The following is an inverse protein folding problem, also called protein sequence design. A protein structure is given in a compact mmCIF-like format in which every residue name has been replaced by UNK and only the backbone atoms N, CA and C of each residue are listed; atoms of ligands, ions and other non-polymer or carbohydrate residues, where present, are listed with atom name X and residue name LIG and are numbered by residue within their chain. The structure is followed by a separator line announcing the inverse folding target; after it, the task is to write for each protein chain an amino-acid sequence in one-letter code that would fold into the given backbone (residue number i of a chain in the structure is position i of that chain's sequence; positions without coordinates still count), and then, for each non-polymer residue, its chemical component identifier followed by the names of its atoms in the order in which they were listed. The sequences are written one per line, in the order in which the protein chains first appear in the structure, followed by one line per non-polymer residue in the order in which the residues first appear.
data_IF_118463826467
#
_entry.id   IF_118463826467
#
_cell.length_a   1.000
_cell.length_b   1.000
_cell.length_c   1.000
_cell.angle_alpha   90.00
_cell.angle_beta   90.00
_cell.angle_gamma   90.00
#
_symmetry.space_group_name_H-M   'P 1'
#
loop_
_entity.id
_entity.type
_entity.pdbx_description
1 polymer ?
#
# COMPACT_ATOMS: atom_id res chain seq x y z
N UNK A 1 31.17 -28.72 1.80
CA UNK A 1 31.15 -27.98 2.68
C UNK A 1 30.67 -26.85 3.05
N UNK A 2 29.20 -25.78 2.43
CA UNK A 2 29.69 -24.78 2.60
C UNK A 2 28.97 -24.20 4.38
N UNK A 3 29.62 -23.94 5.12
CA UNK A 3 29.70 -23.55 6.69
C UNK A 3 28.27 -22.48 6.49
N UNK A 4 27.45 -23.14 7.33
CA UNK A 4 26.41 -22.57 7.71
C UNK A 4 26.70 -21.23 8.46
N UNK A 5 26.88 -19.83 7.70
CA UNK A 5 27.14 -18.91 8.60
C UNK A 5 25.81 -19.04 9.97
N UNK A 6 26.25 -18.27 11.06
CA UNK A 6 25.44 -18.65 11.81
C UNK A 6 23.90 -17.37 11.13
N UNK A 7 22.73 -17.98 11.49
CA UNK A 7 21.77 -17.49 10.48
C UNK A 7 20.86 -16.39 11.85
N UNK A 8 21.51 -16.44 12.83
CA UNK A 8 20.94 -15.06 13.65
C UNK A 8 21.46 -13.94 13.04
N UNK A 9 20.94 -12.53 13.12
CA UNK A 9 21.43 -11.74 13.47
C UNK A 9 22.10 -11.31 14.47
N UNK A 10 23.55 -11.08 14.05
CA UNK A 10 24.49 -10.92 15.18
C UNK A 10 24.24 -9.67 16.31
N UNK A 11 23.10 -8.84 15.59
CA UNK A 11 22.26 -7.75 16.51
C UNK A 11 20.72 -7.84 16.52
N UNK A 12 20.45 -8.08 17.35
CA UNK A 12 19.19 -8.51 17.62
C UNK A 12 18.62 -7.02 17.48
N UNK A 13 17.49 -6.61 16.68
CA UNK A 13 16.80 -5.74 16.96
C UNK A 13 15.40 -5.57 17.29
N UNK A 14 14.72 -5.12 18.16
CA UNK A 14 13.58 -5.16 19.14
C UNK A 14 12.24 -5.64 18.13
N UNK A 15 12.12 -5.44 16.91
CA UNK A 15 11.24 -6.43 16.05
C UNK A 15 11.23 -6.87 15.71
N UNK A 16 12.51 -7.92 15.92
CA UNK A 16 13.03 -9.42 15.29
C UNK A 16 11.87 -10.01 15.30
N UNK A 17 11.41 -10.47 16.73
CA UNK A 17 10.31 -11.63 17.53
C UNK A 17 9.10 -10.75 17.83
N UNK A 18 8.49 -9.65 16.50
CA UNK A 18 7.22 -9.32 16.73
C UNK A 18 6.60 -9.47 15.64
N UNK A 19 4.90 -9.67 15.89
CA UNK A 19 4.04 -9.97 15.32
C UNK A 19 2.83 -8.54 14.50
N UNK A 20 2.96 -8.27 13.78
CA UNK A 20 2.16 -7.08 13.07
C UNK A 20 0.72 -7.45 12.57
N UNK A 21 -0.26 -6.50 12.88
CA UNK A 21 -1.24 -6.62 12.51
C UNK A 21 -1.36 -5.15 11.83
N UNK A 22 -2.20 -5.60 10.24
CA UNK A 22 -2.56 -3.87 9.67
C UNK A 22 -4.08 -4.29 10.01
N UNK A 23 -4.15 -2.30 10.29
CA UNK A 23 -5.92 -2.04 10.28
C UNK A 23 -5.80 -1.40 9.39
N UNK A 24 -7.13 -1.68 8.61
CA UNK A 24 -7.65 -0.70 7.51
C UNK A 24 -9.14 -0.03 8.40
N UNK A 25 -8.42 1.54 8.20
CA UNK A 25 -9.53 2.10 9.94
C UNK A 25 -11.15 2.30 9.48
N UNK A 26 -10.56 2.41 7.95
CA UNK A 26 -12.61 2.68 7.66
C UNK A 26 -13.47 1.52 7.16
N UNK A 27 -13.34 -0.03 7.96
CA UNK A 27 -13.68 -0.81 8.03
C UNK A 27 -13.48 -2.00 8.93
N UNK A 28 -12.53 -1.01 10.18
CA UNK A 28 -12.87 -1.38 11.08
C UNK A 28 -13.76 -2.14 12.41
N UNK A 29 -13.60 -0.95 12.94
CA UNK A 29 -14.89 -0.63 14.18
C UNK A 29 -15.15 0.65 13.86
N UNK A 30 -16.67 0.66 13.82
CA UNK A 30 -17.49 2.21 13.40
C UNK A 30 -18.15 2.00 14.87
N UNK A 31 -17.62 3.10 15.89
CA UNK A 31 -18.26 3.54 17.04
C UNK A 31 -19.20 4.46 17.50
N UNK A 32 -19.17 5.48 16.12
CA UNK A 32 -20.02 6.47 16.48
C UNK A 32 -21.67 6.58 15.48
N UNK A 33 -21.61 5.61 14.39
CA UNK A 33 -23.20 5.03 13.89
C UNK A 33 -23.04 5.45 12.04
N UNK A 34 -21.76 6.42 12.00
CA UNK A 34 -21.64 6.96 10.39
C UNK A 34 -21.10 5.96 9.56
N UNK A 35 -21.01 4.86 10.16
CA UNK A 35 -21.06 3.65 8.88
C UNK A 35 -19.25 3.54 8.47
N UNK A 36 -18.73 4.31 8.91
CA UNK A 36 -17.15 4.65 9.07
C UNK A 36 -16.38 4.11 10.24
N UNK A 37 -15.31 3.28 9.93
CA UNK A 37 -14.44 2.89 11.06
C UNK A 37 -13.72 4.34 11.53
N UNK A 38 -13.64 3.71 13.33
CA UNK A 38 -12.45 5.15 13.17
C UNK A 38 -11.58 4.94 14.80
N UNK A 39 -11.07 5.62 15.09
CA UNK A 39 -9.83 5.83 16.29
C UNK A 39 -10.39 5.23 17.62
N UNK A 40 -11.72 5.34 17.81
CA UNK A 40 -11.97 5.11 19.09
C UNK A 40 -12.30 3.37 19.29
N UNK A 41 -12.83 2.93 17.74
CA UNK A 41 -13.35 1.82 17.54
C UNK A 41 -11.87 0.90 17.71
N UNK A 42 -10.75 1.24 17.04
CA UNK A 42 -9.34 0.51 17.28
C UNK A 42 -8.87 0.78 19.10
N UNK A 43 -9.09 1.76 19.44
CA UNK A 43 -8.81 1.82 20.83
C UNK A 43 -9.51 0.73 21.56
N UNK A 44 -11.01 0.59 21.53
CA UNK A 44 -11.70 -0.57 22.29
C UNK A 44 -10.72 -1.82 21.98
N UNK A 45 -10.60 -2.09 20.71
CA UNK A 45 -9.89 -3.67 20.62
C UNK A 45 -8.73 -3.47 20.65
N UNK A 46 -7.88 -2.51 21.10
CA UNK A 46 -6.62 -3.07 22.16
C UNK A 46 -6.15 -4.43 22.62
N UNK A 47 -7.17 -4.58 23.37
CA UNK A 47 -6.98 -5.61 24.53
C UNK A 47 -7.04 -7.12 23.69
N UNK A 48 -8.33 -7.08 22.88
CA UNK A 48 -8.00 -8.01 21.96
C UNK A 48 -7.19 -8.52 20.65
N UNK A 49 -6.66 -7.22 20.65
CA UNK A 49 -5.18 -7.92 19.61
C UNK A 49 -4.07 -8.04 20.40
N UNK A 50 -4.09 -7.13 21.85
CA UNK A 50 -2.81 -8.04 22.64
C UNK A 50 -3.08 -9.21 22.93
N UNK A 51 -3.84 -9.90 23.51
CA UNK A 51 -4.79 -11.09 23.74
C UNK A 51 -4.20 -12.43 21.89
N UNK A 52 -4.75 -11.79 20.41
CA UNK A 52 -4.39 -12.80 20.07
C UNK A 52 -2.71 -12.56 19.63
N UNK A 53 -2.07 -11.42 20.46
CA UNK A 53 -0.24 -11.80 20.65
C UNK A 53 0.26 -10.49 19.52
N UNK A 54 -0.43 -10.00 18.97
CA UNK A 54 0.25 -8.53 18.68
C UNK A 54 0.85 -7.39 19.26
N UNK A 55 1.83 -7.14 18.64
CA UNK A 55 3.13 -6.44 19.00
C UNK A 55 3.30 -5.16 17.96
N UNK A 56 2.89 -5.22 16.82
CA UNK A 56 3.11 -3.81 15.93
C UNK A 56 1.56 -3.93 15.25
N UNK A 57 0.94 -2.61 15.26
CA UNK A 57 -0.05 -2.09 14.63
C UNK A 57 -0.07 -1.21 13.01
N UNK A 58 0.14 -1.70 12.01
CA UNK A 58 0.13 -1.21 10.98
C UNK A 58 -1.18 -0.34 10.26
N UNK A 59 -1.22 1.25 10.54
CA UNK A 59 -2.26 2.07 10.25
C UNK A 59 -2.82 2.26 8.95
N UNK A 60 -3.23 1.54 8.43
CA UNK A 60 -3.61 2.08 6.69
C UNK A 60 -3.94 3.55 6.89
N UNK A 61 -3.60 4.54 5.75
CA UNK A 61 -3.09 6.30 5.76
C UNK A 61 -4.90 6.67 6.88
N UNK A 62 -4.62 7.34 7.92
CA UNK A 62 -5.62 8.27 8.42
C UNK A 62 -5.40 9.73 8.48
N UNK A 63 -4.43 10.68 7.57
CA UNK A 63 -4.25 11.53 7.31
C UNK A 63 -5.66 12.22 6.58
N UNK A 64 -5.39 13.57 6.43
CA UNK A 64 -6.69 14.43 5.95
C UNK A 64 -6.55 14.11 5.02
N UNK A 65 -7.50 13.85 4.03
CA UNK A 65 -7.81 13.08 2.37
C UNK A 65 -9.09 12.96 2.03
N UNK A 66 -9.13 13.51 0.61
CA UNK A 66 -10.65 13.44 -0.43
C UNK A 66 -11.14 12.10 -0.28
N UNK A 67 -10.07 11.26 -0.28
CA UNK A 67 -10.20 9.83 -0.52
C UNK A 67 -10.69 9.44 -1.63
N UNK A 68 -9.89 9.78 -2.64
CA UNK A 68 -9.99 9.43 -3.77
C UNK A 68 -9.53 8.11 -4.56
N UNK A 69 -8.53 7.67 -3.20
CA UNK A 69 -7.53 6.61 -3.75
C UNK A 69 -7.63 6.31 -2.16
N UNK A 70 -8.82 6.43 -1.40
CA UNK A 70 -9.21 5.70 0.11
C UNK A 70 -7.92 5.96 1.32
N UNK A 71 -7.57 7.41 0.95
CA UNK A 71 -6.71 8.00 1.55
C UNK A 71 -5.23 7.66 1.15
N UNK A 72 -4.92 7.40 0.10
CA UNK A 72 -3.27 7.47 -0.12
C UNK A 72 -3.22 8.81 -1.50
N UNK A 73 -4.35 9.93 -1.23
CA UNK A 73 -4.16 11.01 -1.72
C UNK A 73 -3.96 12.03 -0.49
N UNK A 74 -3.24 12.11 -0.16
CA UNK A 74 -3.22 13.00 1.66
C UNK A 74 -3.21 14.74 0.67
N UNK A 75 -4.21 15.21 1.79
CA UNK A 75 -4.28 16.56 1.75
C UNK A 75 -3.59 17.47 2.63
N UNK A 76 -3.31 17.20 4.04
CA UNK A 76 -2.45 17.17 4.42
C UNK A 76 -1.78 16.62 5.77
N UNK A 77 -0.44 16.41 5.88
CA UNK A 77 0.11 15.39 6.33
C UNK A 77 0.32 15.59 8.09
N UNK A 78 -0.17 16.62 8.23
CA UNK A 78 -0.45 17.04 9.81
C UNK A 78 -2.11 17.05 10.45
N UNK A 79 -2.23 16.80 9.83
CA UNK A 79 -4.29 16.58 10.41
C UNK A 79 -4.61 14.90 9.80
N UNK A 80 -5.56 14.44 10.71
CA UNK A 80 -5.98 13.06 10.74
C UNK A 80 -7.21 13.69 10.18
N UNK A 81 -8.14 12.71 9.33
CA UNK A 81 -9.11 12.68 8.24
C UNK A 81 -10.61 12.74 9.44
N UNK A 82 -11.66 13.70 9.87
CA UNK A 82 -12.44 13.49 10.03
C UNK A 82 -13.29 12.68 10.79
N UNK A 83 -13.26 11.75 9.51
CA UNK A 83 -13.95 10.73 9.39
C UNK A 83 -13.27 9.61 10.42
N UNK A 84 -11.75 9.50 10.75
CA UNK A 84 -11.36 8.96 12.14
C UNK A 84 -11.30 8.64 13.04
N UNK A 85 -11.40 10.69 13.03
CA UNK A 85 -11.42 11.24 14.61
C UNK A 85 -10.64 12.67 14.61
N UNK A 86 -10.48 12.55 16.00
CA UNK A 86 -9.02 13.99 16.11
C UNK A 86 -7.51 13.26 16.81
N UNK A 87 -7.10 14.38 16.51
CA UNK A 87 -5.61 14.30 16.94
C UNK A 87 -5.08 13.84 18.27
N UNK A 88 -6.16 14.59 19.29
CA UNK A 88 -6.13 13.71 20.69
C UNK A 88 -6.64 11.89 20.85
N UNK A 89 -7.28 12.16 19.86
CA UNK A 89 -7.89 10.21 20.14
C UNK A 89 -6.78 9.69 19.30
N UNK A 90 -5.91 10.03 18.45
CA UNK A 90 -4.41 9.49 17.89
C UNK A 90 -3.66 9.40 19.27
N UNK A 91 -3.39 10.59 19.59
CA UNK A 91 -2.14 10.39 21.31
C UNK A 91 -3.00 9.67 22.08
N UNK A 92 -4.23 9.66 22.38
CA UNK A 92 -4.52 8.21 23.41
C UNK A 92 -4.33 6.84 22.85
N UNK A 93 -4.72 6.97 21.39
CA UNK A 93 -4.20 5.30 20.81
C UNK A 93 -2.84 5.60 21.31
N UNK A 94 -1.95 6.10 20.53
CA UNK A 94 -0.47 5.80 21.33
C UNK A 94 -0.20 5.73 22.15
N UNK A 95 -0.73 6.05 23.38
CA UNK A 95 -0.92 6.14 24.91
C UNK A 95 -1.15 4.48 25.38
N UNK A 96 -2.54 4.21 24.84
CA UNK A 96 -3.01 2.78 25.08
C UNK A 96 -2.77 2.13 25.04
N UNK A 97 -1.59 2.19 23.19
CA UNK A 97 -0.68 1.20 22.90
C UNK A 97 -0.03 0.77 23.34
N UNK A 98 0.67 1.50 23.74
CA UNK A 98 1.79 1.85 24.56
C UNK A 98 2.31 1.26 25.98
N UNK A 99 0.86 1.33 26.55
CA UNK A 99 0.70 0.38 28.00
C UNK A 99 0.54 -1.21 27.84
N UNK A 100 0.08 -1.30 26.69
CA UNK A 100 -0.25 -2.78 26.15
C UNK A 100 1.22 -3.48 25.25
N UNK A 101 2.22 -2.41 25.25
CA UNK A 101 3.38 -2.50 24.44
C UNK A 101 3.25 -3.22 23.13
N UNK A 102 2.21 -2.43 22.46
CA UNK A 102 1.56 -2.56 21.00
C UNK A 102 2.48 -1.09 20.28
N UNK A 103 3.22 -0.90 19.58
CA UNK A 103 3.76 -0.39 18.45
C UNK A 103 2.79 0.26 17.67
N UNK A 104 2.67 1.75 17.29
CA UNK A 104 1.64 1.63 16.21
C UNK A 104 2.57 2.29 15.03
N UNK A 105 2.92 2.20 14.05
CA UNK A 105 3.35 2.38 12.66
C UNK A 105 2.05 3.13 11.66
N UNK A 106 2.35 4.02 10.99
CA UNK A 106 1.66 4.44 10.04
C UNK A 106 2.35 4.32 8.28
N UNK A 107 1.61 4.95 7.62
CA UNK A 107 1.42 4.72 6.07
C UNK A 107 2.52 6.06 6.48
N UNK A 108 3.37 5.65 5.33
CA UNK A 108 4.16 7.26 4.84
C UNK A 108 3.94 7.08 2.96
N UNK A 109 3.22 7.90 2.41
CA UNK A 109 2.89 8.33 1.60
C UNK A 109 3.64 9.33 1.04
N UNK A 110 4.94 9.25 0.58
CA UNK A 110 5.65 10.12 0.00
C UNK A 110 6.02 10.42 -1.53
N UNK A 111 5.54 9.46 -2.51
CA UNK A 111 5.86 9.11 -3.82
C UNK A 111 5.02 10.27 -4.75
N UNK A 112 4.20 10.73 -3.55
CA UNK A 112 2.79 11.68 -4.10
C UNK A 112 1.81 12.43 -3.35
N UNK A 113 1.33 13.48 -3.41
CA UNK A 113 0.35 13.86 -2.65
C UNK A 113 -0.61 14.46 -3.07
N UNK A 114 -2.02 14.69 -2.34
CA UNK A 114 -3.53 14.99 -2.98
C UNK A 114 -3.31 16.18 -3.83
N UNK A 115 -3.79 16.35 -4.86
CA UNK A 115 -4.78 17.48 -5.29
C UNK A 115 -4.60 19.28 -4.48
N UNK A 116 -5.53 18.46 -3.90
CA UNK A 116 -5.88 19.27 -2.66
C UNK A 116 -4.94 19.73 -1.13
N UNK A 117 -3.86 19.36 -1.61
CA UNK A 117 -2.46 19.94 -0.49
C UNK A 117 -2.18 21.27 -1.19
N UNK A 118 -1.85 22.03 -0.26
CA UNK A 118 -1.29 23.43 -0.13
C UNK A 118 -0.19 23.51 -1.37
N UNK A 119 0.24 22.44 -1.19
CA UNK A 119 2.10 22.63 -2.20
C UNK A 119 1.26 22.07 -3.50
N UNK A 120 0.61 21.79 -4.39
CA UNK A 120 0.15 21.16 -5.50
C UNK A 120 -0.98 22.80 -5.61
N UNK A 121 -1.73 23.25 -5.14
CA UNK A 121 -2.82 24.56 -5.28
C UNK A 121 -1.90 25.52 -5.37
N UNK A 122 -0.75 25.87 -4.88
CA UNK A 122 0.11 26.65 -4.76
C UNK A 122 1.09 26.85 -6.19
N UNK A 123 1.63 25.51 -6.67
CA UNK A 123 1.90 25.07 -8.03
C UNK A 123 1.13 25.34 -9.09
N UNK A 124 -0.15 24.72 -9.01
CA UNK A 124 -1.21 25.03 -10.09
C UNK A 124 -1.01 26.51 -10.27
N UNK A 125 -1.09 27.13 -9.42
CA UNK A 125 -1.77 28.51 -9.21
C UNK A 125 -0.53 29.58 -10.08
N UNK A 126 0.58 28.43 -9.93
CA UNK A 126 1.96 29.63 -10.60
C UNK A 126 2.96 28.61 -10.95
N UNK A 127 2.69 27.74 -12.25
CA UNK A 127 3.45 26.85 -13.09
C UNK A 127 4.41 27.18 -12.82
N UNK A 128 4.98 28.04 -13.16
CA UNK A 128 6.39 28.87 -13.26
C UNK A 128 7.24 29.11 -11.85
N UNK A 129 6.49 29.00 -10.35
CA UNK A 129 7.12 29.45 -9.25
C UNK A 129 7.46 28.40 -8.51
N UNK A 130 8.06 28.61 -6.86
CA UNK A 130 8.87 27.70 -5.89
C UNK A 130 7.97 26.67 -6.22
N UNK A 131 6.84 26.36 -5.80
CA UNK A 131 5.71 25.46 -5.39
C UNK A 131 5.71 24.73 -6.73
N UNK A 132 5.91 25.22 -8.28
CA UNK A 132 5.99 23.92 -9.45
C UNK A 132 6.81 22.94 -9.20
N UNK A 133 8.29 23.25 -8.51
CA UNK A 133 9.63 22.74 -8.44
C UNK A 133 9.41 21.02 -7.66
N UNK A 134 8.19 21.22 -6.92
CA UNK A 134 7.64 20.26 -6.26
C UNK A 134 7.29 19.25 -6.50
N UNK A 135 7.14 19.42 -7.86
CA UNK A 135 6.41 18.52 -8.77
C UNK A 135 6.85 17.96 -10.11
N UNK A 136 6.83 17.38 -10.55
CA UNK A 136 7.05 17.18 -12.11
C UNK A 136 5.60 17.99 -13.55
N UNK A 137 6.07 19.16 -13.27
CA UNK A 137 5.43 19.84 -14.91
C UNK A 137 6.44 19.79 -16.17
N UNK A 138 6.07 19.13 -16.93
CA UNK A 138 6.73 19.01 -18.48
C UNK A 138 5.59 19.92 -19.89
N UNK A 139 6.36 20.60 -20.16
CA UNK A 139 5.61 20.94 -21.76
C UNK A 139 5.08 20.23 -22.57
N UNK A 140 3.98 20.21 -23.03
CA UNK A 140 3.19 19.17 -23.73
C UNK A 140 4.49 18.99 -25.58
N UNK A 141 4.22 18.16 -26.34
CA UNK A 141 4.80 18.10 -27.38
C UNK A 141 3.38 17.97 -28.21
N UNK A 142 3.33 19.32 -29.35
CA UNK A 142 2.81 19.37 -30.32
C UNK A 142 0.98 19.09 -29.49
N UNK A 143 0.45 19.71 -28.47
CA UNK A 143 -0.92 19.48 -27.98
C UNK A 143 -1.24 18.06 -27.17
N UNK A 144 -0.11 17.38 -27.63
CA UNK A 144 0.11 16.01 -26.61
C UNK A 144 0.81 15.63 -25.10
N UNK A 145 0.78 15.33 -24.73
CA UNK A 145 1.28 14.68 -23.24
C UNK A 145 2.64 14.74 -23.64
N UNK A 146 3.83 15.21 -22.62
CA UNK A 146 5.35 15.18 -23.00
C UNK A 146 5.93 13.87 -23.26
N UNK A 147 4.70 12.63 -22.59
CA UNK A 147 5.39 11.10 -23.14
C UNK A 147 4.20 10.08 -22.94
N UNK A 148 4.79 8.99 -23.20
CA UNK A 148 3.82 7.93 -23.39
C UNK A 148 3.26 6.69 -22.29
N UNK A 149 3.27 7.34 -21.29
CA UNK A 149 3.10 6.74 -19.96
C UNK A 149 1.77 7.06 -19.50
N UNK A 150 1.46 5.33 -19.22
CA UNK A 150 0.10 4.77 -18.34
C UNK A 150 0.25 4.76 -17.34
N UNK A 151 -0.49 5.36 -16.56
CA UNK A 151 -1.10 5.07 -15.03
C UNK A 151 -1.00 3.99 -14.73
N UNK A 152 -1.07 3.47 -13.41
CA UNK A 152 -1.40 2.64 -12.31
C UNK A 152 -2.96 2.06 -12.44
N UNK A 153 -3.51 3.33 -12.80
CA UNK A 153 -4.94 3.31 -13.02
C UNK A 153 -5.85 3.15 -14.25
N UNK A 154 -5.24 3.22 -15.01
CA UNK A 154 -5.16 3.64 -16.36
C UNK A 154 -5.20 5.04 -17.18
N UNK A 155 -5.17 5.04 -18.26
CA UNK A 155 -4.83 6.20 -18.89
C UNK A 155 -3.61 6.94 -18.76
N UNK A 156 -3.33 8.10 -19.27
CA UNK A 156 -2.17 8.50 -19.15
C UNK A 156 -1.51 9.21 -17.94
N UNK A 157 -0.90 9.38 -17.60
CA UNK A 157 0.70 9.65 -16.53
C UNK A 157 0.53 11.31 -16.54
N UNK A 158 0.14 11.85 -17.56
CA UNK A 158 0.31 13.57 -17.88
C UNK A 158 -0.95 14.00 -17.21
N UNK A 159 -1.31 15.10 -16.77
CA UNK A 159 -2.73 15.81 -16.94
C UNK A 159 -2.13 16.98 -16.53
N UNK A 160 -3.63 17.66 -17.84
CA UNK A 160 -3.16 19.45 -18.54
C UNK A 160 -3.40 19.78 -17.21
N UNK A 161 -2.28 21.40 -17.43
CA UNK A 161 -2.43 22.21 -16.55
C UNK A 161 -2.95 23.26 -16.78
N UNK A 162 -4.45 23.87 -16.29
CA UNK A 162 -5.26 24.83 -16.77
C UNK A 162 -4.90 25.85 -17.41
N UNK A 163 -4.86 26.40 -18.29
CA UNK A 163 -4.97 27.69 -19.20
C UNK A 163 -2.93 27.70 -19.51
N UNK A 164 -2.41 26.69 -19.72
CA UNK A 164 -1.14 26.82 -19.98
C UNK A 164 -0.91 25.14 -20.76
N UNK A 165 0.88 25.59 -21.52
CA UNK A 165 1.07 24.13 -22.31
C UNK A 165 1.68 22.80 -21.43
N UNK A 166 1.46 23.14 -20.59
CA UNK A 166 2.14 22.20 -19.01
C UNK A 166 1.23 21.05 -19.11
N UNK A 167 1.93 19.89 -18.56
CA UNK A 167 1.23 18.81 -18.12
C UNK A 167 2.09 18.53 -16.73
N UNK A 168 1.30 17.76 -15.71
CA UNK A 168 2.08 17.50 -14.46
C UNK A 168 1.67 15.76 -14.38
N UNK A 169 2.95 15.22 -13.71
CA UNK A 169 2.99 13.65 -13.63
C UNK A 169 1.96 13.46 -12.48
N UNK A 170 1.22 12.32 -12.67
CA UNK A 170 0.66 11.46 -12.04
C UNK A 170 1.13 9.66 -12.38
N UNK A 171 2.23 8.88 -11.77
CA UNK A 171 1.55 7.92 -11.81
C UNK A 171 0.45 6.88 -11.06
N UNK A 172 -0.39 7.03 -10.11
CA UNK A 172 -1.35 7.15 -10.02
C UNK A 172 -2.92 7.84 -10.40
N UNK A 173 -3.59 7.62 -9.70
CA UNK A 173 -4.77 8.57 -9.88
C UNK A 173 -4.41 10.01 -10.10
N UNK A 174 -5.57 10.74 -11.57
CA UNK A 174 -5.09 12.32 -11.56
C UNK A 174 -4.99 12.95 -10.54
N UNK A 175 -5.44 13.07 -9.34
CA UNK A 175 -5.64 13.60 -8.16
C UNK A 175 -4.62 13.26 -7.44
N UNK A 176 -3.74 12.53 -7.44
CA UNK A 176 -2.03 12.13 -7.01
C UNK A 176 -1.11 12.67 -7.48
N UNK A 177 -1.00 14.12 -7.87
CA UNK A 177 0.44 14.41 -8.31
C UNK A 177 1.95 14.15 -7.66
N UNK A 178 2.46 13.58 -8.37
CA UNK A 178 3.98 12.85 -7.60
C UNK A 178 4.88 14.03 -7.06
N UNK A 179 5.46 13.98 -6.46
CA UNK A 179 6.13 14.61 -5.86
C UNK A 179 7.58 14.58 -6.93
N UNK A 180 8.65 15.40 -6.43
CA UNK A 180 9.38 15.74 -7.23
C UNK A 180 11.03 15.58 -6.14
N UNK A 181 11.40 14.54 -5.99
CA UNK A 181 12.41 13.97 -4.57
C UNK A 181 13.54 14.57 -5.33
N UNK A 182 13.81 15.17 -6.74
CA UNK A 182 14.99 15.92 -6.75
C UNK A 182 15.09 17.13 -5.52
N UNK A 183 14.27 17.70 -5.52
CA UNK A 183 13.85 19.16 -4.89
C UNK A 183 14.42 18.95 -3.16
N UNK A 184 15.77 19.48 -2.92
CA UNK A 184 16.07 19.58 -1.55
C UNK A 184 14.90 20.38 -0.54
N UNK A 185 14.16 21.24 -1.04
CA UNK A 185 13.38 22.09 -0.14
C UNK A 185 12.43 21.20 -0.12
N UNK A 186 11.74 20.98 -0.46
CA UNK A 186 10.53 19.18 -0.42
C UNK A 186 11.06 17.81 0.35
N UNK A 187 12.13 17.85 0.06
CA UNK A 187 12.80 16.67 1.23
C UNK A 187 12.84 17.29 2.46
N UNK A 188 13.39 18.32 2.83
CA UNK A 188 13.28 19.07 3.67
C UNK A 188 12.26 19.03 4.85
N UNK A 189 11.04 18.85 4.36
CA UNK A 189 9.96 19.72 4.31
C UNK A 189 9.07 18.21 4.53
N UNK A 190 9.69 17.19 3.90
CA UNK A 190 9.17 15.64 4.02
C UNK A 190 9.80 14.95 5.06
N UNK A 191 11.24 15.40 5.57
CA UNK A 191 11.78 14.80 7.10
C UNK A 191 11.04 15.24 8.21
N UNK A 192 10.79 16.69 8.00
CA UNK A 192 10.49 17.58 9.32
C UNK A 192 9.04 17.36 9.56
N UNK A 193 8.00 16.89 8.47
CA UNK A 193 7.40 16.01 8.39
C UNK A 193 7.22 14.13 9.32
N UNK A 194 8.12 13.73 9.10
CA UNK A 194 8.39 12.31 9.35
C UNK A 194 8.72 12.31 11.21
N UNK A 195 9.91 13.24 11.16
CA UNK A 195 10.63 13.89 12.30
C UNK A 195 9.10 14.17 13.82
N UNK A 196 8.28 14.69 13.43
CA UNK A 196 7.36 15.45 13.82
C UNK A 196 6.37 14.01 14.34
N UNK A 197 6.30 12.65 13.63
CA UNK A 197 5.21 11.79 14.18
C UNK A 197 6.06 11.11 14.51
N UNK A 198 7.16 10.59 14.39
CA UNK A 198 7.89 9.99 15.08
C UNK A 198 8.17 10.22 17.23
N UNK A 199 8.66 11.91 16.68
CA UNK A 199 8.37 12.78 18.24
C UNK A 199 6.94 12.58 18.91
N UNK A 200 5.75 12.51 18.28
CA UNK A 200 4.77 12.18 18.97
C UNK A 200 4.63 10.79 19.47
N UNK A 201 5.40 9.65 19.36
CA UNK A 201 5.57 8.72 19.90
C UNK A 201 5.37 7.85 19.26
N UNK A 202 5.23 7.49 17.63
CA UNK A 202 4.86 6.86 16.69
C UNK A 202 6.21 5.74 16.40
N UNK A 203 5.86 4.57 16.54
CA UNK A 203 6.80 3.00 16.24
C UNK A 203 7.42 3.28 15.15
N UNK A 204 7.26 3.88 14.20
CA UNK A 204 7.73 3.86 12.67
C UNK A 204 7.10 4.10 11.62
N UNK A 205 6.73 3.59 10.20
CA UNK A 205 6.20 3.34 9.47
C UNK A 205 6.42 2.08 7.79
N UNK A 206 5.43 2.05 7.25
CA UNK A 206 5.00 1.53 6.25
C UNK A 206 5.14 2.57 5.04
N UNK A 207 6.16 1.98 4.18
CA UNK A 207 6.50 3.28 3.12
C UNK A 207 5.91 2.66 1.85
N UNK A 208 4.56 3.48 1.48
CA UNK A 208 4.14 3.44 0.53
C UNK A 208 4.88 3.77 -1.00
N UNK A 209 4.93 3.01 -2.15
CA UNK A 209 5.04 3.05 -3.47
C UNK A 209 6.79 3.46 -3.54
N UNK A 210 7.06 3.27 -2.09
CA UNK A 210 9.04 3.75 -2.20
C UNK A 210 10.15 3.66 -3.79
N UNK A 211 9.70 2.70 -4.16
CA UNK A 211 10.24 2.40 -5.90
C UNK A 211 10.06 3.58 -6.84
N UNK A 212 9.23 4.32 -6.79
CA UNK A 212 8.69 5.17 -7.37
C UNK A 212 9.20 6.32 -7.59
N UNK A 213 10.10 7.04 -6.19
CA UNK A 213 10.09 8.13 -6.27
C UNK A 213 11.77 8.63 -7.12
N UNK A 214 12.18 7.93 -7.13
CA UNK A 214 13.75 7.74 -8.14
C UNK A 214 12.65 7.86 -9.53
N UNK A 215 12.98 8.50 -10.76
CA UNK A 215 12.21 8.73 -12.33
C UNK A 215 13.49 9.47 -12.84
N UNK A 216 13.26 8.68 -14.19
CA UNK A 216 14.16 9.42 -15.53
C UNK A 216 13.32 10.95 -15.55
N UNK A 217 14.20 11.82 -15.31
CA UNK A 217 13.49 13.35 -15.43
C UNK A 217 13.68 13.64 -16.76
N UNK A 218 13.84 12.81 -18.26
CA UNK A 218 14.02 13.25 -19.41
C UNK A 218 12.66 12.60 -20.13
N UNK A 219 11.68 11.88 -18.76
CA UNK A 219 10.78 11.18 -19.51
C UNK A 219 10.74 10.50 -21.03
N UNK A 220 11.28 9.96 -21.69
CA UNK A 220 11.56 9.19 -22.83
C UNK A 220 10.87 8.72 -23.37
N UNK A 221 9.93 8.32 -24.59
CA UNK A 221 8.66 7.72 -25.07
C UNK A 221 9.55 6.34 -25.25
N UNK A 222 8.66 5.64 -24.85
CA UNK A 222 9.17 3.48 -25.09
C UNK A 222 7.85 3.25 -26.17
N UNK A 223 7.81 2.00 -26.71
CA UNK A 223 7.52 1.71 -27.95
C UNK A 223 6.22 0.93 -26.93
N UNK A 224 4.98 1.06 -27.11
CA UNK A 224 3.66 1.05 -26.23
C UNK A 224 3.51 -0.49 -25.92
N UNK A 225 2.65 -0.78 -24.69
CA UNK A 225 2.75 -2.04 -24.58
C UNK A 225 1.67 -2.90 -24.66
N UNK A 226 0.65 -1.87 -25.13
CA UNK A 226 -0.95 -2.18 -25.46
C UNK A 226 -1.68 -1.45 -27.15
N UNK A 227 -2.32 -1.38 -27.30
CA UNK A 227 -3.35 -0.85 -28.27
C UNK A 227 -4.04 0.63 -28.35
N UNK A 228 -3.71 1.16 -26.65
CA UNK A 228 -3.75 2.55 -25.96
C UNK A 228 -2.66 3.66 -27.18
N UNK A 229 -1.98 2.81 -27.45
CA UNK A 229 -0.42 4.00 -27.53
C UNK A 229 0.42 4.10 -26.67
N UNK A 230 0.44 3.67 -25.03
CA UNK A 230 0.53 3.70 -23.90
C UNK A 230 1.65 3.01 -23.47
N UNK A 231 2.61 2.89 -23.02
CA UNK A 231 3.36 1.94 -21.75
C UNK A 231 2.97 2.16 -20.14
N UNK A 232 3.55 1.27 -19.50
CA UNK A 232 3.30 0.82 -18.30
C UNK A 232 3.87 1.99 -17.57
N UNK A 233 3.83 2.77 -16.66
CA UNK A 233 4.58 3.75 -16.05
C UNK A 233 5.84 3.29 -15.02
N UNK A 234 6.18 2.06 -15.25
CA UNK A 234 7.09 1.33 -14.56
C UNK A 234 8.34 1.86 -14.92
N UNK A 235 8.36 1.83 -16.39
CA UNK A 235 9.81 2.47 -17.41
C UNK A 235 9.98 3.18 -16.57
N UNK A 236 9.31 4.25 -16.27
CA UNK A 236 9.94 5.65 -15.86
C UNK A 236 10.89 5.44 -14.88
N UNK A 237 10.58 4.28 -14.02
CA UNK A 237 11.51 3.98 -12.17
C UNK A 237 12.70 2.49 -12.56
N UNK A 238 12.08 1.83 -13.91
CA UNK A 238 12.75 0.26 -14.14
C UNK A 238 14.19 0.62 -14.52
N UNK A 239 14.78 1.71 -15.40
CA UNK A 239 15.98 2.17 -16.09
C UNK A 239 16.65 3.28 -15.47
N UNK A 240 16.45 3.60 -14.19
CA UNK A 240 17.13 4.41 -13.44
C UNK A 240 17.55 4.05 -12.24
N UNK A 241 19.10 3.95 -12.11
CA UNK A 241 19.77 3.95 -10.52
C UNK A 241 19.79 4.84 -9.51
N UNK A 242 20.33 4.53 -8.33
CA UNK A 242 20.49 5.53 -7.61
C UNK A 242 19.36 6.43 -6.66
N UNK A 243 17.94 5.10 -6.66
CA UNK A 243 17.50 4.87 -5.17
C UNK A 243 17.81 5.40 -4.10
N UNK A 244 19.16 4.21 -3.82
CA UNK A 244 19.37 3.66 -2.66
C UNK A 244 20.01 5.42 -1.80
N UNK A 245 20.76 6.62 -2.73
CA UNK A 245 21.03 7.32 -1.82
C UNK A 245 19.77 8.40 -1.70
N UNK A 246 18.60 8.39 -2.27
CA UNK A 246 17.82 8.72 -1.58
C UNK A 246 16.77 7.95 -0.02
N UNK A 247 17.26 6.54 0.10
CA UNK A 247 17.00 5.96 0.94
C UNK A 247 17.98 6.33 1.74
N UNK A 248 19.29 6.53 1.87
CA UNK A 248 20.24 6.47 2.93
C UNK A 248 19.85 7.93 3.58
N UNK A 249 19.44 9.04 2.67
CA UNK A 249 19.39 10.46 3.22
C UNK A 249 17.92 10.01 4.09
N UNK A 250 16.80 9.53 3.68
CA UNK A 250 16.03 9.69 4.14
C UNK A 250 15.98 8.83 5.92
N UNK A 251 16.60 7.48 5.79
CA UNK A 251 17.02 6.83 7.17
C UNK A 251 18.20 8.10 8.13
N UNK A 252 19.07 8.62 7.68
CA UNK A 252 19.91 9.00 8.11
C UNK A 252 19.05 10.37 9.22
N UNK A 253 18.25 11.59 8.25
CA UNK A 253 17.77 12.60 8.38
C UNK A 253 15.97 12.00 9.58
N UNK A 254 15.85 10.66 9.32
CA UNK A 254 14.58 10.53 10.13
C UNK A 254 14.54 9.08 10.91
N UNK A 255 14.61 7.66 10.33
CA UNK A 255 14.05 6.91 11.03
C UNK A 255 15.01 6.32 11.99
N UNK A 256 16.53 6.60 11.50
CA UNK A 256 17.99 5.54 12.23
C UNK A 256 17.76 6.89 13.82
N UNK A 257 17.55 7.99 13.90
CA UNK A 257 17.14 9.15 14.81
C UNK A 257 16.72 8.83 16.38
N UNK A 258 15.19 7.31 16.15
CA UNK A 258 14.40 6.83 16.80
C UNK A 258 14.39 5.42 16.56
N UNK A 259 15.21 4.94 15.97
CA UNK A 259 15.11 3.57 16.10
C UNK A 259 13.86 2.76 15.74
N UNK A 260 13.07 3.83 14.44
CA UNK A 260 11.84 3.54 14.06
C UNK A 260 11.77 2.52 13.20
N UNK A 261 10.91 1.09 12.96
CA UNK A 261 10.45 0.31 12.40
C UNK A 261 10.01 0.59 11.20
N UNK A 262 10.34 -0.04 10.00
CA UNK A 262 10.18 0.93 8.61
C UNK A 262 9.90 -0.50 7.80
N UNK A 263 9.23 -0.72 7.20
CA UNK A 263 8.66 -1.48 6.42
C UNK A 263 8.46 -1.05 4.57
N UNK A 264 9.17 -1.46 3.50
CA UNK A 264 9.06 -0.84 2.33
C UNK A 264 7.98 -1.82 1.60
N UNK A 265 7.24 -0.83 1.00
CA UNK A 265 6.54 -1.47 -0.23
C UNK A 265 7.58 -1.34 -1.54
N UNK A 266 7.99 -2.63 -1.88
CA UNK A 266 9.05 -3.04 -2.85
C UNK A 266 8.36 -4.20 -3.94
N UNK A 267 8.26 -4.00 -5.23
CA UNK A 267 7.75 -4.92 -6.16
C UNK A 267 9.25 -5.00 -7.21
N UNK A 268 9.16 -6.34 -7.62
CA UNK A 268 10.34 -6.86 -8.63
C UNK A 268 11.42 -6.01 -8.78
N UNK A 269 12.02 -6.79 -7.39
CA UNK A 269 13.42 -6.52 -7.49
C UNK A 269 14.05 -7.34 -7.89
N UNK A 270 15.01 -6.78 -8.41
CA UNK A 270 16.31 -7.14 -9.67
C UNK A 270 18.04 -8.19 -8.79
N UNK A 271 17.89 -9.04 -8.64
CA UNK A 271 19.34 -9.52 -8.01
C UNK A 271 19.87 -9.17 -7.13
N UNK A 272 20.87 -8.14 -6.98
CA UNK A 272 21.61 -7.40 -5.84
C UNK A 272 20.64 -6.30 -5.11
N UNK A 273 19.42 -6.06 -5.82
CA UNK A 273 18.68 -4.77 -5.13
C UNK A 273 18.42 -5.14 -4.01
N UNK A 274 18.04 -6.42 -3.35
CA UNK A 274 17.13 -6.55 -1.83
C UNK A 274 18.34 -6.12 -0.67
N UNK A 275 19.52 -5.84 -1.00
CA UNK A 275 20.92 -4.95 -0.29
C UNK A 275 20.75 -3.71 0.13
N UNK A 276 19.68 -2.69 -0.91
CA UNK A 276 20.01 -1.68 -0.83
C UNK A 276 18.52 -1.45 0.42
N UNK A 277 17.55 -2.16 0.21
CA UNK A 277 16.45 -2.14 1.29
C UNK A 277 16.80 -3.05 2.27
N UNK A 278 17.17 -4.34 2.71
CA UNK A 278 17.49 -4.54 3.59
C UNK A 278 18.79 -5.33 4.18
N UNK A 279 18.89 -5.54 5.30
CA UNK A 279 20.33 -5.91 5.91
C UNK A 279 20.88 -5.08 6.77
N UNK A 280 21.96 -5.44 7.17
CA UNK A 280 23.05 -4.98 7.49
C UNK A 280 23.09 -3.53 7.76
N UNK A 281 23.30 -2.93 6.17
CA UNK A 281 23.25 -1.80 5.42
C UNK A 281 22.21 -0.80 4.79
N UNK A 282 21.24 -2.16 4.89
CA UNK A 282 20.18 -2.07 4.25
C UNK A 282 19.57 -0.74 4.85
N UNK A 283 18.79 0.14 3.89
CA UNK A 283 18.10 1.55 4.34
C UNK A 283 16.44 0.84 5.24
N UNK A 284 15.80 0.23 5.17
CA UNK A 284 14.52 -0.29 6.17
C UNK A 284 14.88 -1.37 6.77
N UNK A 285 14.19 -1.34 8.21
CA UNK A 285 14.35 -2.93 8.90
C UNK A 285 13.61 -4.11 8.00
N UNK A 286 12.69 -4.02 7.20
CA UNK A 286 12.34 -4.72 6.57
C UNK A 286 11.66 -4.25 5.11
N UNK A 287 11.04 -5.44 4.22
CA UNK A 287 10.29 -4.81 3.31
C UNK A 287 9.13 -6.06 3.09
N UNK A 288 8.29 -6.16 2.24
CA UNK A 288 7.00 -6.86 2.19
C UNK A 288 7.16 -8.48 1.20
N UNK A 289 7.45 -9.46 1.38
CA UNK A 289 7.43 -10.52 0.10
C UNK A 289 6.46 -10.72 -0.57
N UNK A 290 6.12 -9.61 -1.48
CA UNK A 290 5.02 -9.69 -2.59
C UNK A 290 5.34 -10.91 -3.41
N UNK A 291 6.29 -11.77 -4.03
CA UNK A 291 6.45 -12.93 -4.59
C UNK A 291 5.49 -13.90 -5.51
N UNK A 292 4.68 -13.98 -4.00
CA UNK A 292 3.82 -15.04 -4.41
C UNK A 292 2.12 -14.09 -4.61
N UNK A 293 2.33 -12.60 -4.17
CA UNK A 293 1.00 -11.97 -4.83
C UNK A 293 1.66 -11.85 -6.55
N UNK A 294 2.54 -12.00 -6.85
CA UNK A 294 2.33 -11.87 -8.38
C UNK A 294 1.97 -12.65 -9.24
N UNK A 295 1.98 -14.13 -8.59
CA UNK A 295 1.64 -15.18 -9.37
C UNK A 295 0.34 -15.61 -10.08
N UNK A 296 -1.10 -14.67 -10.01
CA UNK A 296 -2.24 -14.68 -10.16
C UNK A 296 -2.07 -13.80 -11.15
N UNK A 297 -1.47 -12.83 -11.81
CA UNK A 297 -1.58 -11.26 -12.63
C UNK A 297 -1.74 -12.50 -14.26
N UNK A 298 -2.75 -11.49 -14.51
CA UNK A 298 -2.74 -11.79 -16.50
C UNK A 298 -1.90 -10.52 -17.11
N UNK A 299 -1.65 -10.67 -18.51
CA UNK A 299 -0.72 -10.42 -19.09
C UNK A 299 -1.46 -8.91 -19.76
N UNK A 300 -2.65 -9.05 -19.47
CA UNK A 300 -4.06 -8.17 -20.47
C UNK A 300 -4.42 -7.40 -19.51
N UNK A 301 -4.82 -7.73 -18.25
CA UNK A 301 -5.31 -7.09 -17.21
C UNK A 301 -6.12 -8.18 -16.12
N UNK A 302 -7.35 -7.65 -15.62
CA UNK A 302 -7.84 -9.25 -14.17
C UNK A 302 -8.53 -9.87 -14.97
N UNK A 303 -9.18 -9.36 -16.19
CA UNK A 303 -9.96 -10.86 -17.22
C UNK A 303 -9.27 -12.18 -18.08
N UNK A 304 -7.91 -11.66 -17.69
CA UNK A 304 -6.98 -12.99 -18.31
C UNK A 304 -5.93 -13.81 -17.29
N UNK A 305 -6.61 -12.94 -15.75
CA UNK A 305 -5.70 -13.64 -13.88
C UNK A 305 -6.21 -14.55 -14.53
N UNK A 306 -5.26 -16.01 -13.86
CA UNK A 306 -5.57 -17.31 -13.19
C UNK A 306 -5.30 -17.77 -11.86
N UNK A 307 -5.74 -19.12 -12.01
CA UNK A 307 -5.82 -19.46 -10.71
C UNK A 307 -4.05 -19.55 -10.22
N UNK A 308 -3.71 -19.62 -9.05
CA UNK A 308 -2.24 -20.15 -8.31
C UNK A 308 -2.11 -21.48 -8.55
N UNK A 309 -1.46 -22.23 -9.20
CA UNK A 309 -0.69 -23.86 -8.71
C UNK A 309 0.13 -23.79 -6.96
N UNK A 310 -0.55 -24.54 -6.46
CA UNK A 310 -0.17 -24.46 -5.10
C UNK A 310 1.52 -24.88 -5.37
N UNK A 311 2.07 -25.92 -6.39
CA UNK A 311 3.43 -26.14 -6.99
C UNK A 311 4.12 -24.87 -7.11
N UNK A 312 3.96 -23.92 -7.86
CA UNK A 312 4.26 -22.96 -8.39
C UNK A 312 4.56 -22.01 -7.42
N UNK A 313 3.16 -21.85 -5.95
CA UNK A 313 3.05 -20.67 -5.28
C UNK A 313 4.69 -21.25 -4.09
N UNK A 314 3.96 -22.87 -3.92
CA UNK A 314 5.50 -23.22 -2.33
C UNK A 314 6.50 -23.24 -3.49
N UNK A 315 7.30 -23.21 -4.48
CA UNK A 315 8.59 -22.99 -5.11
C UNK A 315 8.82 -21.89 -5.03
N UNK A 316 7.68 -20.29 -5.03
CA UNK A 316 8.32 -19.48 -4.51
C UNK A 316 8.29 -18.63 -3.51
N UNK A 317 7.72 -19.23 -2.45
CA UNK A 317 8.15 -19.33 -1.33
C UNK A 317 9.03 -19.56 -0.49
N UNK A 318 9.44 -20.73 -1.32
CA UNK A 318 10.97 -21.35 -1.18
C UNK A 318 11.88 -20.37 -1.55
N UNK A 319 12.30 -20.07 -2.77
CA UNK A 319 12.85 -19.01 -3.51
C UNK A 319 13.02 -18.17 -2.39
N UNK A 320 11.90 -17.43 -2.42
CA UNK A 320 11.85 -16.14 -1.55
C UNK A 320 12.90 -16.29 -0.18
N UNK A 321 12.51 -17.08 0.82
CA UNK A 321 13.07 -17.42 2.05
C UNK A 321 14.76 -17.87 1.43
N UNK A 322 14.81 -18.33 0.89
CA UNK A 322 16.03 -18.95 0.15
C UNK A 322 17.13 -17.59 -0.15
N UNK A 323 17.21 -16.55 -1.03
CA UNK A 323 17.29 -15.44 -1.47
C UNK A 323 17.31 -14.58 -0.36
N UNK A 324 16.24 -14.55 0.78
CA UNK A 324 16.49 -13.62 1.49
C UNK A 324 17.44 -13.88 2.96
N UNK A 325 17.79 -15.17 3.31
CA UNK A 325 18.41 -16.08 4.06
C UNK A 325 19.94 -15.18 4.36
N UNK A 326 20.47 -14.74 3.49
CA UNK A 326 21.89 -14.24 3.59
C UNK A 326 21.87 -12.83 3.94
N UNK A 327 20.67 -11.99 3.74
CA UNK A 327 20.48 -10.62 3.73
C UNK A 327 20.29 -9.85 4.78
N UNK A 328 18.77 -10.36 5.16
CA UNK A 328 18.07 -9.90 6.42
C UNK A 328 16.45 -10.23 6.79
N UNK A 329 15.83 -9.55 6.67
CA UNK A 329 14.42 -9.92 7.30
C UNK A 329 13.24 -9.56 6.42
N UNK A 330 12.64 -10.39 5.43
CA UNK A 330 11.46 -9.67 5.13
C UNK A 330 9.97 -9.76 5.69
N UNK A 331 9.19 -8.64 5.60
CA UNK A 331 7.54 -8.82 5.89
C UNK A 331 6.69 -10.19 5.60
N UNK A 332 6.67 -11.33 6.11
CA UNK A 332 5.82 -12.36 5.68
C UNK A 332 4.12 -11.92 5.73
N UNK A 333 3.55 -11.93 4.55
CA UNK A 333 2.24 -11.20 3.87
C UNK A 333 1.43 -12.04 3.04
N UNK A 334 0.11 -12.48 3.75
CA UNK A 334 -0.65 -13.57 2.62
C UNK A 334 -1.44 -12.46 2.34
N UNK A 335 -2.46 -11.70 2.78
CA UNK A 335 -3.21 -10.42 2.40
C UNK A 335 -2.77 -9.12 2.94
N UNK A 336 -3.46 -8.40 2.62
CA UNK A 336 -3.52 -6.92 2.75
C UNK A 336 -4.51 -5.63 2.34
N UNK A 337 -4.60 -4.81 2.54
CA UNK A 337 -6.35 -3.93 1.74
C UNK A 337 -5.89 -3.77 0.02
N UNK A 338 -5.16 -3.85 -0.64
CA UNK A 338 -4.92 -3.93 -2.31
C UNK A 338 -4.64 -5.17 -2.44
N UNK A 339 -5.17 -6.42 -1.65
CA UNK A 339 -5.13 -7.55 -2.35
C UNK A 339 -6.57 -8.27 -1.57
N UNK A 340 -7.10 -9.30 -2.73
CA UNK A 340 -8.10 -10.18 -2.62
C UNK A 340 -7.52 -10.66 -1.20
N UNK A 341 -8.76 -11.57 -0.33
CA UNK A 341 -8.74 -12.16 0.92
C UNK A 341 -7.94 -13.69 0.27
N UNK A 342 -7.01 -14.03 0.97
CA UNK A 342 -5.92 -14.64 1.12
C UNK A 342 -6.63 -16.40 1.11
N UNK A 343 -7.52 -16.48 1.74
CA UNK A 343 -8.37 -18.12 1.64
C UNK A 343 -9.01 -17.95 0.18
N UNK A 344 -9.81 -16.67 -0.50
CA UNK A 344 -10.22 -16.85 -1.71
C UNK A 344 -9.26 -16.77 -2.90
N UNK A 345 -7.99 -16.59 -2.70
CA UNK A 345 -6.96 -16.23 -3.69
C UNK A 345 -5.69 -17.30 -3.62
N UNK A 346 -5.82 -17.84 -2.88
CA UNK A 346 -4.87 -18.89 -2.73
C UNK A 346 -4.84 -20.48 -2.55
N UNK A 347 -5.92 -20.66 -2.02
CA UNK A 347 -7.08 -21.78 -1.53
C UNK A 347 -8.08 -22.20 -3.29
N UNK A 348 -7.90 -23.27 -3.26
CA UNK A 348 -8.84 -24.04 -4.44
C UNK A 348 -10.43 -23.91 -3.73
N UNK A 349 -11.78 -23.52 -4.35
CA UNK A 349 -12.99 -23.38 -3.64
C UNK A 349 -13.05 -24.60 -2.38
N UNK A 350 -13.19 -25.87 -2.54
CA UNK A 350 -13.20 -27.00 -1.78
C UNK A 350 -12.26 -26.85 -0.33
N UNK A 351 -11.22 -25.79 -0.41
CA UNK A 351 -10.30 -25.51 0.38
C UNK A 351 -10.85 -24.18 1.39
N UNK A 352 -11.75 -23.88 1.17
CA UNK A 352 -12.01 -22.42 1.74
C UNK A 352 -13.17 -22.84 2.55
N UNK A 353 -12.86 -23.57 3.78
CA UNK A 353 -12.42 -23.75 5.12
C UNK A 353 -11.78 -23.02 5.98
N UNK A 354 -12.49 -23.14 7.77
CA UNK A 354 -11.44 -23.17 8.56
C UNK A 354 -10.22 -23.69 8.79
N UNK A 355 -9.92 -25.13 8.12
CA UNK A 355 -8.94 -25.64 8.28
C UNK A 355 -7.56 -25.09 7.14
N UNK A 356 -8.48 -24.42 6.00
CA UNK A 356 -8.11 -23.97 4.90
C UNK A 356 -6.71 -22.33 5.30
N UNK A 357 -8.10 -21.74 6.22
CA UNK A 357 -7.63 -20.56 6.49
C UNK A 357 -6.45 -20.39 7.49
N UNK A 358 -6.61 -21.58 8.51
CA UNK A 358 -5.53 -22.00 9.71
C UNK A 358 -4.12 -22.09 8.80
N UNK A 359 -4.07 -22.84 7.78
CA UNK A 359 -3.03 -23.62 7.50
C UNK A 359 -2.36 -22.27 6.31
N UNK A 360 -2.86 -21.23 6.13
CA UNK A 360 -2.39 -19.86 5.33
C UNK A 360 -1.45 -19.40 6.72
N UNK A 361 -2.31 -18.86 7.75
CA UNK A 361 -2.09 -18.38 9.01
C UNK A 361 -1.23 -19.03 9.67
N UNK A 362 -0.79 -20.65 9.53
CA UNK A 362 0.59 -21.32 10.21
C UNK A 362 1.50 -20.98 9.08
N UNK A 363 1.23 -20.67 7.45
CA UNK A 363 2.37 -20.37 6.75
C UNK A 363 3.40 -19.16 6.91
N UNK A 364 2.15 -18.46 7.15
CA UNK A 364 2.86 -16.87 7.61
C UNK A 364 3.04 -16.54 8.68
N UNK A 365 3.25 -17.26 9.68
CA UNK A 365 3.38 -16.86 11.42
C UNK A 365 4.61 -17.97 11.37
N UNK A 366 5.12 -19.23 10.79
CA UNK A 366 6.36 -19.89 10.70
C UNK A 366 7.47 -19.83 9.64
N UNK A 367 7.07 -19.28 8.63
CA UNK A 367 8.19 -18.81 7.58
C UNK A 367 9.27 -17.37 8.72
N UNK A 368 10.32 -17.74 8.23
CA UNK A 368 11.30 -16.75 8.77
C UNK A 368 11.13 -15.49 8.03
N UNK A 369 10.92 -14.36 8.98
CA UNK A 369 10.12 -12.97 8.95
C UNK A 369 9.59 -12.28 9.75
N UNK A 370 9.40 -11.10 9.62
CA UNK A 370 8.22 -10.28 10.60
C UNK A 370 6.67 -10.62 9.80
N UNK A 371 5.81 -11.63 10.31
CA UNK A 371 4.58 -11.76 10.32
C UNK A 371 3.83 -11.00 9.94
N UNK A 372 3.09 -10.38 8.99
CA UNK A 372 2.05 -9.18 9.44
C UNK A 372 0.19 -10.26 8.75
N UNK A 373 -0.32 -9.89 9.87
CA UNK A 373 -2.02 -10.08 10.07
C UNK A 373 -2.49 -9.19 9.23
N UNK A 374 -3.62 -9.64 8.22
CA UNK A 374 -4.42 -8.56 8.23
C UNK A 374 -5.50 -8.47 8.58
N UNK A 375 -6.61 -7.67 9.31
CA UNK A 375 -7.98 -7.49 9.90
C UNK A 375 -8.59 -8.56 9.13
N UNK A 376 -9.18 -9.62 9.85
CA UNK A 376 -10.08 -10.43 9.35
C UNK A 376 -9.30 -11.73 9.02
N UNK A 377 -8.10 -11.85 8.94
CA UNK A 377 -7.26 -13.03 8.70
C UNK A 377 -7.69 -13.68 9.35
N UNK A 378 -6.94 -13.15 10.98
CA UNK A 378 -7.30 -14.47 11.82
C UNK A 378 -9.16 -14.74 12.39
N UNK A 379 -9.87 -14.22 11.81
CA UNK A 379 -11.17 -15.30 11.35
C UNK A 379 -11.55 -16.04 9.96
N UNK A 380 -10.53 -15.88 9.03
CA UNK A 380 -10.58 -16.37 7.81
C UNK A 380 -11.73 -15.77 7.38
N UNK A 381 -11.82 -14.47 7.04
CA UNK A 381 -12.60 -13.98 5.94
C UNK A 381 -12.70 -14.25 4.91
N UNK A 382 -13.15 -14.28 3.59
CA UNK A 382 -13.23 -14.88 2.44
C UNK A 382 -13.50 -13.04 1.74
N UNK A 383 -13.25 -13.38 0.00
CA UNK A 383 -14.11 -12.40 -0.64
C UNK A 383 -15.61 -12.12 -0.98
N UNK A 384 -15.95 -11.29 -1.05
CA UNK A 384 -17.67 -10.46 -0.92
C UNK A 384 -18.07 -11.19 -2.46
N UNK A 385 -19.66 -11.23 -2.22
CA UNK A 385 -20.53 -11.50 -3.67
C UNK A 385 -20.49 -10.05 -4.11
N UNK A 386 -20.52 -9.84 -5.58
CA UNK A 386 -20.60 -8.27 -6.42
C UNK A 386 -21.39 -9.02 -7.07
N UNK A 387 -22.71 -7.65 -6.91
CA UNK A 387 -23.76 -8.16 -8.26
C UNK A 387 -23.87 -7.07 -9.16
N UNK A 388 -23.12 -5.83 -9.12
CA UNK A 388 -22.83 -4.98 -10.17
C UNK A 388 -21.50 -4.34 -9.79
N UNK A 389 -21.38 -3.64 -11.24
CA UNK A 389 -19.90 -3.18 -10.96
C UNK A 389 -20.14 -1.64 -10.18
N UNK A 390 -21.28 -1.37 -10.11
CA UNK A 390 -21.59 -0.06 -9.52
C UNK A 390 -21.57 -0.31 -7.57
N UNK A 391 -21.34 -1.16 -7.55
CA UNK A 391 -20.54 -1.60 -5.96
C UNK A 391 -19.43 -1.54 -5.29
N UNK A 392 -18.48 -1.78 -6.39
CA UNK A 392 -17.43 -1.31 -6.51
C UNK A 392 -16.69 0.38 -6.03
N UNK A 393 -16.36 0.49 -4.91
CA UNK A 393 -15.57 1.85 -4.42
C UNK A 393 -14.16 1.92 -5.33
N UNK A 394 -13.36 1.12 -5.33
CA UNK A 394 -12.01 0.96 -6.01
C UNK A 394 -11.63 1.36 -7.54
N UNK A 395 -10.99 2.55 -7.76
CA UNK A 395 -10.45 2.82 -8.74
C UNK A 395 -10.42 1.90 -9.82
N UNK A 396 -8.84 1.44 -8.81
CA UNK A 396 -8.50 0.08 -9.71
C UNK A 396 -9.79 -1.25 -10.70
N UNK A 397 -10.80 -1.40 -9.92
CA UNK A 397 -11.90 -2.25 -10.40
C UNK A 397 -12.20 -1.89 -11.02
N UNK A 398 -12.96 -0.41 -11.11
CA UNK A 398 -13.58 0.31 -12.52
C UNK A 398 -12.95 0.71 -13.88
N UNK A 399 -11.57 0.89 -13.48
CA UNK A 399 -10.65 0.52 -15.16
C UNK A 399 -10.54 -0.89 -15.34
N UNK A 400 -10.60 -1.86 -14.58
CA UNK A 400 -10.17 -3.21 -14.89
C UNK A 400 -11.32 -3.67 -15.72
N UNK A 401 -12.76 -3.20 -15.31
CA UNK A 401 -13.57 -3.28 -15.63
C UNK A 401 -14.00 -3.04 -16.93
N UNK A 402 -13.23 -1.57 -17.20
CA UNK A 402 -14.00 -0.87 -18.75
C UNK A 402 -12.70 -1.80 -19.53
N UNK A 403 -11.54 -2.32 -19.53
CA UNK A 403 -10.42 -2.50 -19.86
C UNK A 403 -10.75 -3.66 -20.35
N UNK A 404 -11.33 -4.73 -19.11
CA UNK A 404 -12.64 -6.41 -19.92
C UNK A 404 -13.14 -5.91 -20.83
N UNK A 405 -14.10 -4.94 -21.02
CA UNK A 405 -15.36 -4.45 -21.54
C UNK A 405 -14.48 -4.01 -23.31
N UNK A 406 -13.90 -3.30 -23.11
CA UNK A 406 -12.55 -3.06 -24.45
C UNK A 406 -12.23 -4.34 -24.94
N UNK A 407 -11.99 -5.22 -24.42
CA UNK A 407 -11.30 -6.47 -24.86
C UNK A 407 -12.54 -7.61 -25.06
N UNK A 408 -13.83 -6.76 -24.79
CA UNK A 408 -15.12 -7.69 -25.82
C UNK A 408 -15.70 -8.52 -24.47
N UNK A 409 -15.23 -8.53 -23.89
CA UNK A 409 -16.46 -9.86 -22.77
C UNK A 409 -17.82 -8.92 -22.22
N UNK A 410 -18.56 -9.83 -22.00
CA UNK A 410 -20.01 -9.60 -21.49
C UNK A 410 -19.82 -8.58 -19.93
N UNK A 411 -21.11 -8.35 -19.67
CA UNK A 411 -20.80 -7.37 -18.60
C UNK A 411 -20.91 -8.65 -17.27
N UNK A 412 -21.11 -9.61 -17.25
CA UNK A 412 -20.98 -11.08 -16.09
C UNK A 412 -19.59 -11.16 -16.26
N UNK A 413 -19.04 -11.52 -17.43
CA UNK A 413 -17.59 -12.05 -17.34
C UNK A 413 -16.61 -11.10 -17.40
N UNK A 414 -16.54 -9.59 -17.32
CA UNK A 414 -16.35 -8.74 -16.64
C UNK A 414 -16.35 -8.63 -15.22
N UNK A 415 -17.60 -8.43 -14.65
CA UNK A 415 -17.81 -8.25 -13.23
C UNK A 415 -17.14 -9.44 -12.68
N UNK A 416 -16.89 -10.78 -13.05
CA UNK A 416 -16.55 -11.72 -12.58
C UNK A 416 -15.19 -11.86 -12.42
N UNK A 417 -14.47 -11.41 -13.43
CA UNK A 417 -13.11 -11.23 -13.35
C UNK A 417 -12.93 -10.22 -12.07
N UNK A 418 -13.74 -8.85 -11.91
CA UNK A 418 -13.07 -8.06 -11.04
C UNK A 418 -13.62 -8.63 -10.25
N UNK A 419 -14.89 -9.52 -9.45
CA UNK A 419 -14.82 -10.00 -8.45
C UNK A 419 -13.88 -10.79 -7.16
N UNK A 420 -13.00 -11.37 -8.39
CA UNK A 420 -12.14 -12.20 -8.04
C UNK A 420 -10.99 -11.33 -7.59
N UNK A 421 -10.66 -10.14 -8.05
CA UNK A 421 -9.25 -9.53 -7.89
C UNK A 421 -9.14 -7.82 -7.09
N UNK A 422 -10.73 -8.03 -7.22
CA UNK A 422 -10.88 -6.28 -6.69
C UNK A 422 -10.26 -6.16 -5.11
N UNK A 423 -9.54 -5.06 -4.81
CA UNK A 423 -8.99 -4.81 -3.70
C UNK A 423 -10.51 -4.29 -2.70
N UNK A 424 -10.83 -4.05 -2.87
CA UNK A 424 -12.56 -3.79 -2.12
C UNK A 424 -13.38 -5.18 -1.26
N UNK A 425 -12.43 -6.49 -1.87
CA UNK A 425 -12.85 -8.06 -1.30
C UNK A 425 -12.13 -7.95 0.34
N UNK A 426 -11.06 -6.75 0.57
CA UNK A 426 -10.48 -6.57 1.63
C UNK A 426 -10.42 -5.59 2.48
N UNK A 427 -11.48 -4.58 1.58
CA UNK A 427 -11.99 -3.19 2.61
C UNK A 427 -13.32 -3.46 3.19
N UNK A 428 -13.96 -4.54 2.98
CA UNK A 428 -15.38 -4.68 3.68
C UNK A 428 -15.08 -4.99 5.18
N UNK A 429 -16.34 -4.93 5.92
CA UNK A 429 -16.55 -4.62 7.18
C UNK A 429 -15.89 -5.38 8.17
N UNK A 430 -14.95 -5.22 8.83
CA UNK A 430 -14.36 -6.40 9.80
C UNK A 430 -15.75 -6.74 10.87
N UNK A 431 -15.94 -8.66 10.35
CA UNK A 431 -16.93 -9.31 11.00
C UNK A 431 -16.75 -9.79 12.71
N UNK A 432 -16.75 -8.81 13.48
CA UNK A 432 -17.00 -8.90 15.09
C UNK A 432 -18.03 -9.45 15.99
N UNK A 433 -19.37 -10.17 15.03
CA UNK A 433 -20.03 -10.77 15.60
C UNK A 433 -20.54 -11.25 14.01
N UNK A 434 -21.41 -12.20 14.89
CA UNK A 434 -22.48 -13.05 14.09
C UNK A 434 -23.73 -12.39 13.90
N UNK A 435 -23.76 -11.33 14.45
CA UNK A 435 -25.33 -10.73 14.58
C UNK A 435 -25.60 -9.60 13.10
N UNK A 436 -26.56 -9.14 13.43
CA UNK A 436 -26.69 -7.66 12.15
C UNK A 436 -26.05 -7.31 11.86
N UNK A 437 -25.49 -6.55 10.66
CA UNK A 437 -24.07 -6.23 10.23
C UNK A 437 -22.80 -6.34 10.62
N UNK A 438 -22.67 -7.70 11.58
CA UNK A 438 -21.52 -8.23 12.34
C UNK A 438 -21.17 -7.29 13.12
N UNK A 439 -21.96 -6.77 13.61
CA UNK A 439 -21.46 -6.19 15.03
C UNK A 439 -21.73 -4.07 14.67
N UNK A 440 -21.74 -3.88 13.52
CA UNK A 440 -21.64 -2.55 12.80
C UNK A 440 -22.84 -1.84 13.51
N UNK A 441 -23.32 -0.57 13.29
CA UNK A 441 -24.15 0.47 13.37
C UNK A 441 -25.37 -0.03 12.02
N UNK A 442 -26.87 0.47 12.56
CA UNK A 442 -27.45 0.23 11.20
C UNK A 442 -27.27 1.24 10.02
N UNK A 443 -26.49 1.89 9.73
CA UNK A 443 -26.37 2.92 9.03
C UNK A 443 -25.06 2.09 8.28
N UNK A 444 -23.89 1.54 8.85
CA UNK A 444 -23.25 0.83 7.91
C UNK A 444 -23.78 -0.23 7.33
N UNK A 445 -24.98 -0.62 6.81
CA UNK A 445 -25.46 -2.10 6.28
C UNK A 445 -25.74 -1.15 5.31
N UNK A 446 -26.66 -0.20 5.35
CA UNK A 446 -27.05 0.66 3.98
C UNK A 446 -26.09 0.99 3.12
N UNK A 447 -24.38 1.58 3.22
CA UNK A 447 -23.95 1.68 2.25
C UNK A 447 -22.72 0.63 1.87
N UNK A 448 -22.77 -0.34 2.92
CA UNK A 448 -21.66 -1.43 2.36
C UNK A 448 -22.60 -2.91 2.64
N UNK A 449 -23.76 -2.78 1.56
CA UNK A 449 -24.30 -4.06 1.67
C UNK A 449 -23.84 -5.03 0.03
N UNK A 450 -22.81 -5.95 0.96
CA UNK A 450 -22.04 -6.97 0.39
C UNK A 450 -22.60 -8.19 0.81
#
# INVERSE_FOLDING_TARGET
MNTIKNLHPTNKKWWHDKVAYQIYPKSFLDTNGDGIGDLRGIISKLDYLKELGIDIIWLSPIYKSPFVDQGYDISDYYAIAEEFGTMEEFDELLAESKKRGISIIMDLVINHCSDKHEWFKKALADPDGEYADYFFFREGKNGNPPSNYRSYFGGSCWEPVPNSNKYYLHMFAKEQPDLNWENPTLLQKLYDMINWWLEKGLGGFRIDAIINIKKDPSFPDYEPDGDDGLVGCWEMVEHVNGVGDYLEELKKHTFEKYDAFTVGEVFNMKGDELREFIGEDGHFSSIFDFSAACLSGGKHGWYDSHSIEFKKWRETIIDSQLRNQNYGFESNIIENHDQPRGVSRFLPEYAHTPSGAKILGTINVLLRGLPFLYQGQEIGMQNAKWNSIDEFDDISTKDQYRVAKEAGLSDEAALEACSKMSRDNARTPMQWTDGENAGRSEEASCRERV
#
